data_IF_105874193533
#
_entry.id   IF_105874193533
#
_cell.length_a   1.000
_cell.length_b   1.000
_cell.length_c   1.000
_cell.angle_alpha   90.00
_cell.angle_beta   90.00
_cell.angle_gamma   90.00
#
_symmetry.space_group_name_H-M   'P 1'
#
loop_
_entity.id
_entity.type
_entity.pdbx_description
1 polymer ?
#
# COMPACT_ATOMS: atom_id res chain seq x y z
N UNK A 1 20.65 10.22 23.72
CA UNK A 1 19.51 10.61 22.36
C UNK A 1 19.95 11.39 21.38
N UNK A 2 20.80 11.51 20.16
CA UNK A 2 21.40 12.66 19.81
C UNK A 2 19.98 13.07 19.04
N UNK A 3 19.70 14.53 19.44
CA UNK A 3 19.05 15.26 18.98
C UNK A 3 19.11 15.38 17.09
N UNK A 4 18.74 14.67 16.01
CA UNK A 4 19.34 15.17 15.17
C UNK A 4 18.61 16.56 14.89
N UNK A 5 19.59 17.46 14.62
CA UNK A 5 18.77 18.66 14.01
C UNK A 5 18.00 18.41 12.58
N UNK A 6 16.44 19.24 12.91
CA UNK A 6 15.45 19.21 12.40
C UNK A 6 15.53 20.00 10.80
N UNK A 7 16.69 20.71 10.64
CA UNK A 7 17.07 20.88 9.52
C UNK A 7 17.91 20.09 8.68
N UNK A 8 18.64 19.28 8.97
CA UNK A 8 19.25 17.46 8.76
C UNK A 8 18.09 16.73 8.24
N UNK A 9 16.61 17.03 8.57
CA UNK A 9 15.59 16.19 7.83
C UNK A 9 15.02 17.14 6.59
N UNK A 10 14.24 18.05 7.27
CA UNK A 10 14.23 19.13 6.16
C UNK A 10 14.91 19.09 4.83
N UNK A 11 16.46 19.00 4.78
CA UNK A 11 17.17 18.98 3.44
C UNK A 11 17.19 17.15 3.01
N UNK A 12 17.14 16.52 3.74
CA UNK A 12 16.80 15.03 3.62
C UNK A 12 15.41 14.56 2.43
N UNK A 13 14.20 15.51 3.35
CA UNK A 13 13.21 15.34 2.80
C UNK A 13 13.09 16.25 1.14
N UNK A 14 13.35 17.40 1.72
CA UNK A 14 13.57 17.87 0.18
C UNK A 14 14.22 16.88 -0.63
N UNK A 15 15.51 16.68 -0.36
CA UNK A 15 16.75 15.85 -1.47
C UNK A 15 15.88 14.59 -1.92
N UNK A 16 14.78 13.97 -1.15
CA UNK A 16 13.82 13.20 -1.04
C UNK A 16 13.30 13.11 -2.48
N UNK A 17 12.39 14.46 -2.41
CA UNK A 17 11.27 14.54 -3.05
C UNK A 17 11.48 15.01 -4.29
N UNK A 18 13.02 15.76 -4.05
CA UNK A 18 13.46 16.40 -5.67
C UNK A 18 13.66 15.57 -6.46
N UNK A 19 14.58 14.33 -5.82
CA UNK A 19 15.53 13.18 -6.85
C UNK A 19 14.34 11.64 -7.10
N UNK A 20 13.13 12.01 -6.23
CA UNK A 20 11.95 11.33 -6.31
C UNK A 20 11.13 11.74 -7.67
N UNK A 21 11.57 11.52 -9.12
CA UNK A 21 10.41 11.12 -9.99
C UNK A 21 9.82 10.67 -9.44
N UNK A 22 8.50 10.29 -9.02
CA UNK A 22 7.06 9.35 -8.87
C UNK A 22 7.05 8.20 -9.53
N UNK A 23 8.20 7.55 -9.83
CA UNK A 23 8.05 6.34 -10.78
C UNK A 23 8.73 5.17 -10.19
N UNK A 24 8.71 5.18 -8.47
CA UNK A 24 8.44 3.57 -7.79
C UNK A 24 6.99 3.91 -6.72
N UNK A 25 5.86 4.54 -6.60
CA UNK A 25 4.67 4.03 -6.57
C UNK A 25 4.53 2.44 -7.19
N UNK A 26 5.15 1.63 -7.39
CA UNK A 26 4.63 0.25 -7.21
C UNK A 26 3.16 0.22 -6.42
N UNK A 27 2.32 0.23 -7.27
CA UNK A 27 1.02 -0.26 -6.57
C UNK A 27 1.01 -1.74 -5.76
N UNK A 28 1.15 -1.32 -4.17
CA UNK A 28 1.73 -2.51 -3.27
C UNK A 28 0.43 -3.46 -3.82
N UNK A 29 0.51 -4.22 -4.84
CA UNK A 29 0.00 -5.57 -5.12
C UNK A 29 0.00 -6.40 -3.84
N UNK A 30 -0.53 -5.79 -3.10
CA UNK A 30 -1.46 -6.87 -1.95
C UNK A 30 -2.31 -7.86 -3.08
N UNK A 31 -1.83 -8.52 -3.32
CA UNK A 31 -2.92 -9.95 -3.65
C UNK A 31 -3.31 -10.10 -2.37
N UNK A 32 -4.89 -9.23 -2.57
CA UNK A 32 -5.68 -8.89 -1.73
C UNK A 32 -6.52 -10.41 -1.35
N UNK A 33 -6.61 -11.21 0.03
CA UNK A 33 -7.10 -11.67 -0.03
C UNK A 33 -8.27 -11.87 -0.63
N UNK A 34 -9.39 -10.64 -1.27
CA UNK A 34 -10.28 -10.64 -1.97
C UNK A 34 -10.49 -11.04 -3.26
N UNK A 35 -9.15 -10.86 -3.68
CA UNK A 35 -8.53 -11.46 -5.08
C UNK A 35 -8.56 -12.97 -5.48
N UNK A 36 -8.04 -13.99 -4.57
CA UNK A 36 -7.94 -15.45 -3.92
C UNK A 36 -9.50 -15.79 -3.54
N UNK A 37 -10.37 -15.18 -2.87
CA UNK A 37 -11.68 -15.20 -2.33
C UNK A 37 -12.91 -15.30 -3.28
N UNK A 38 -12.28 -14.43 -4.45
CA UNK A 38 -13.29 -13.89 -5.60
C UNK A 38 -13.15 -15.10 -6.55
N UNK A 39 -11.82 -15.81 -7.07
CA UNK A 39 -11.27 -16.57 -7.73
C UNK A 39 -11.88 -18.07 -7.43
N UNK A 40 -11.78 -18.19 -5.79
CA UNK A 40 -12.70 -19.44 -5.60
C UNK A 40 -13.84 -19.39 -5.37
N UNK A 41 -14.89 -18.04 -5.49
CA UNK A 41 -16.58 -18.57 -5.38
C UNK A 41 -16.80 -18.49 -6.80
N UNK A 42 -15.62 -18.04 -8.07
CA UNK A 42 -15.68 -18.32 -9.22
C UNK A 42 -16.12 -19.61 -10.09
N UNK A 43 -14.81 -20.01 -9.27
CA UNK A 43 -14.75 -21.76 -9.11
C UNK A 43 -16.00 -22.62 -8.58
N UNK A 44 -16.47 -21.99 -7.65
CA UNK A 44 -17.71 -22.89 -7.00
C UNK A 44 -18.99 -22.19 -7.88
N UNK A 45 -19.12 -21.19 -8.52
CA UNK A 45 -20.01 -20.60 -9.48
C UNK A 45 -20.14 -21.96 -10.56
N UNK A 46 -19.04 -22.23 -11.14
CA UNK A 46 -18.84 -22.81 -12.47
C UNK A 46 -18.69 -24.41 -12.17
N UNK A 47 -18.60 -24.64 -10.78
CA UNK A 47 -19.10 -26.49 -10.65
C UNK A 47 -20.65 -26.59 -10.10
N UNK A 48 -20.83 -25.53 -9.95
CA UNK A 48 -22.58 -25.31 -9.35
C UNK A 48 -23.59 -25.09 -10.70
N UNK A 49 -22.67 -24.53 -11.72
CA UNK A 49 -23.57 -24.67 -13.41
C UNK A 49 -23.10 -25.96 -14.26
N UNK A 50 -22.33 -26.60 -13.66
CA UNK A 50 -21.90 -27.82 -14.18
C UNK A 50 -22.38 -28.88 -13.52
N UNK A 51 -23.10 -29.12 -12.41
CA UNK A 51 -24.25 -29.80 -11.83
C UNK A 51 -25.38 -29.29 -12.10
N UNK A 52 -25.91 -28.25 -12.33
CA UNK A 52 -27.15 -27.93 -13.03
C UNK A 52 -27.71 -28.52 -14.55
N UNK A 53 -26.53 -28.06 -15.33
CA UNK A 53 -26.40 -28.57 -16.90
C UNK A 53 -26.19 -30.12 -16.74
N UNK A 54 -25.89 -30.65 -15.92
CA UNK A 54 -26.01 -32.12 -15.92
C UNK A 54 -26.97 -32.75 -15.58
N UNK A 55 -27.55 -32.24 -14.57
CA UNK A 55 -29.04 -32.79 -14.10
C UNK A 55 -30.15 -32.20 -15.21
N UNK A 56 -29.95 -31.22 -15.53
CA UNK A 56 -30.81 -30.88 -16.94
C UNK A 56 -30.80 -31.61 -18.34
N UNK A 57 -29.56 -32.66 -18.60
CA UNK A 57 -29.23 -33.67 -19.25
C UNK A 57 -29.34 -34.95 -19.08
N UNK A 58 -30.40 -35.12 -17.84
CA UNK A 58 -30.44 -36.05 -17.10
C UNK A 58 -28.99 -36.96 -17.09
N UNK A 59 -27.83 -36.73 -16.66
CA UNK A 59 -26.62 -37.02 -16.48
C UNK A 59 -26.33 -37.41 -15.19
N UNK A 60 -27.61 -36.80 -13.97
CA UNK A 60 -27.26 -36.81 -12.39
C UNK A 60 -28.71 -36.91 -11.85
N UNK A 61 -28.92 -37.71 -10.89
CA UNK A 61 -30.18 -38.65 -10.12
C UNK A 61 -30.36 -36.98 -9.20
N UNK A 62 -31.55 -36.46 -9.22
CA UNK A 62 -32.29 -35.64 -8.06
C UNK A 62 -31.05 -35.25 -6.86
N UNK A 63 -31.58 -36.45 -6.04
CA UNK A 63 -30.69 -36.94 -4.99
C UNK A 63 -29.27 -36.49 -4.95
N UNK A 64 -28.96 -37.02 -5.85
CA UNK A 64 -26.88 -36.43 -5.79
C UNK A 64 -26.54 -35.17 -6.02
N UNK A 65 -27.85 -34.59 -6.74
CA UNK A 65 -28.27 -33.01 -7.38
C UNK A 65 -27.85 -32.30 -6.12
N UNK A 66 -28.85 -32.75 -5.17
CA UNK A 66 -29.14 -31.90 -4.29
C UNK A 66 -28.32 -31.83 -3.11
N UNK A 67 -27.79 -32.84 -3.17
CA UNK A 67 -26.81 -33.21 -1.96
C UNK A 67 -25.33 -32.36 -2.55
N UNK A 68 -24.90 -32.30 -3.38
CA UNK A 68 -23.77 -31.27 -4.10
C UNK A 68 -23.88 -29.56 -4.32
N UNK A 69 -25.39 -29.63 -4.46
CA UNK A 69 -25.73 -28.25 -4.00
C UNK A 69 -25.86 -27.79 -2.86
N UNK A 70 -26.30 -28.66 -1.63
CA UNK A 70 -26.35 -28.05 -0.70
C UNK A 70 -24.32 -28.09 0.08
N UNK A 71 -24.24 -29.05 -0.45
CA UNK A 71 -22.15 -29.01 0.09
C UNK A 71 -21.70 -27.71 -0.28
N UNK A 72 -22.09 -27.30 -1.78
CA UNK A 72 -21.48 -26.42 -2.38
C UNK A 72 -22.04 -24.68 -1.80
N UNK A 73 -23.65 -24.82 -1.08
CA UNK A 73 -24.05 -23.57 -0.47
C UNK A 73 -23.25 -23.13 0.61
N UNK A 74 -22.94 -24.12 1.28
CA UNK A 74 -22.37 -23.78 2.74
C UNK A 74 -20.82 -23.21 2.39
N UNK A 75 -20.09 -23.81 1.77
CA UNK A 75 -19.13 -23.18 1.06
C UNK A 75 -18.82 -21.72 0.60
N UNK A 76 -19.64 -21.47 -0.26
CA UNK A 76 -20.12 -20.39 -1.34
C UNK A 76 -20.67 -19.14 -0.19
N UNK A 77 -21.38 -19.50 1.08
CA UNK A 77 -22.20 -18.29 1.63
C UNK A 77 -21.17 -18.10 2.98
N UNK A 78 -19.70 -19.28 3.07
CA UNK A 78 -18.45 -19.13 4.18
C UNK A 78 -18.28 -18.04 3.25
N UNK A 79 -17.51 -17.88 1.96
CA UNK A 79 -16.88 -17.46 1.20
C UNK A 79 -17.08 -15.82 0.65
N UNK A 80 -18.67 -16.18 0.77
CA UNK A 80 -19.28 -14.73 0.69
C UNK A 80 -19.38 -13.95 1.56
N UNK A 81 -19.18 -14.61 3.18
CA UNK A 81 -19.11 -14.07 4.15
C UNK A 81 -17.84 -13.20 4.67
N UNK A 82 -16.99 -14.13 4.33
CA UNK A 82 -15.45 -13.78 4.18
C UNK A 82 -15.27 -12.53 3.28
N UNK A 83 -15.30 -12.57 1.93
CA UNK A 83 -15.40 -11.31 1.70
C UNK A 83 -15.89 -10.05 1.34
N UNK A 84 -17.00 -10.17 2.29
CA UNK A 84 -17.64 -8.86 2.71
C UNK A 84 -16.69 -8.47 4.38
N UNK A 85 -15.82 -9.06 4.91
CA UNK A 85 -15.36 -9.05 6.13
C UNK A 85 -14.10 -8.47 5.72
N UNK A 86 -13.65 -9.19 4.56
CA UNK A 86 -12.10 -8.03 3.78
C UNK A 86 -12.39 -6.91 4.09
N UNK A 87 -11.47 -5.55 4.17
CA UNK A 87 -11.62 -4.25 3.75
C UNK A 87 -11.62 -4.46 2.47
N UNK A 88 -12.16 -3.46 1.81
CA UNK A 88 -12.27 -3.31 0.10
C UNK A 88 -11.07 -2.68 0.25
N UNK A 89 -10.11 -3.59 -0.76
CA UNK A 89 -8.62 -2.83 -1.00
C UNK A 89 -8.73 -1.14 -1.49
N UNK A 90 -8.30 -0.30 -0.78
CA UNK A 90 -8.39 1.09 -1.57
C UNK A 90 -7.68 1.17 -2.34
N UNK A 91 -8.53 1.61 -3.33
CA UNK A 91 -8.38 2.16 -4.69
C UNK A 91 -7.49 3.46 -4.78
N UNK A 92 -6.13 3.18 -4.66
CA UNK A 92 -5.04 4.11 -4.61
C UNK A 92 -5.09 5.23 -6.03
N UNK A 93 -5.83 6.13 -5.84
CA UNK A 93 -6.06 6.76 -7.02
C UNK A 93 -4.62 7.64 -7.70
N UNK A 94 -4.05 6.97 -8.31
CA UNK A 94 -2.78 7.60 -8.84
C UNK A 94 -2.70 8.83 -9.21
N UNK A 95 -3.75 9.21 -9.77
CA UNK A 95 -3.78 10.50 -9.96
C UNK A 95 -4.29 11.60 -8.90
N UNK A 96 -4.78 11.80 -7.80
CA UNK A 96 -5.12 12.28 -6.77
C UNK A 96 -4.20 12.03 -5.97
N UNK A 97 -2.89 10.85 -5.89
CA UNK A 97 -1.42 11.25 -5.04
C UNK A 97 -0.20 11.45 -5.47
N UNK A 98 -0.61 11.73 -7.01
CA UNK A 98 0.20 12.27 -8.26
C UNK A 98 -0.09 13.90 -7.86
N UNK A 99 -1.42 14.41 -7.65
CA UNK A 99 -1.27 15.94 -6.91
C UNK A 99 -1.33 16.64 -6.05
N UNK A 100 -1.31 15.27 -4.96
CA UNK A 100 -0.92 15.64 -3.26
C UNK A 100 0.62 15.66 -3.29
N UNK A 101 1.42 15.33 -4.27
CA UNK A 101 2.61 14.97 -4.30
C UNK A 101 3.38 16.76 -4.77
N UNK A 102 2.25 16.68 -5.94
CA UNK A 102 2.59 18.36 -6.90
C UNK A 102 2.05 19.53 -6.16
N UNK A 103 0.98 19.54 -5.28
CA UNK A 103 0.81 20.33 -4.39
C UNK A 103 1.61 20.34 -3.10
N UNK A 104 2.38 19.38 -2.73
CA UNK A 104 3.19 19.27 -1.83
C UNK A 104 4.46 19.90 -1.97
N UNK A 105 5.12 19.67 -3.36
CA UNK A 105 6.42 20.38 -3.89
C UNK A 105 6.28 21.51 -4.23
N UNK A 106 5.13 22.08 -4.33
CA UNK A 106 4.80 23.81 -4.62
C UNK A 106 4.47 24.51 -3.59
N UNK A 107 3.97 23.91 -2.60
CA UNK A 107 3.70 24.60 -1.46
C UNK A 107 4.96 24.49 -0.15
N UNK A 108 5.56 23.20 -0.08
CA UNK A 108 6.21 23.56 0.74
C UNK A 108 7.84 24.17 0.96
N UNK A 109 8.29 24.42 -0.26
CA UNK A 109 8.90 25.58 -0.46
C UNK A 109 9.07 27.05 0.26
N UNK A 110 7.40 27.41 0.56
CA UNK A 110 7.17 28.43 0.56
C UNK A 110 6.87 28.59 1.71
N UNK A 111 6.57 27.40 2.87
CA UNK A 111 6.14 27.22 4.15
C UNK A 111 7.45 27.76 4.91
N UNK A 112 6.46 28.62 6.14
CA UNK A 112 7.50 28.68 7.11
C UNK A 112 8.30 27.47 8.18
N UNK A 113 9.07 27.61 8.78
CA UNK A 113 9.57 26.41 9.94
C UNK A 113 8.06 25.60 10.44
N UNK A 114 7.54 26.31 11.24
CA UNK A 114 6.54 25.93 11.98
C UNK A 114 5.22 25.52 11.11
N UNK A 115 4.96 26.38 10.10
CA UNK A 115 4.19 25.66 8.78
C UNK A 115 4.47 24.15 8.13
N UNK A 116 5.55 24.22 7.97
CA UNK A 116 5.86 22.96 7.58
C UNK A 116 5.96 21.95 8.43
N UNK A 117 6.09 21.81 9.77
CA UNK A 117 6.10 20.92 10.71
C UNK A 117 4.37 20.18 10.88
N UNK A 118 3.40 21.29 10.66
CA UNK A 118 2.47 21.13 10.55
C UNK A 118 2.13 20.55 9.17
N UNK A 119 2.50 20.86 8.31
CA UNK A 119 2.09 20.58 6.57
C UNK A 119 2.72 19.14 6.33
N UNK A 120 4.05 18.46 7.24
CA UNK A 120 4.60 17.37 7.12
C UNK A 120 3.57 16.23 7.78
N UNK A 121 3.17 16.88 9.08
CA UNK A 121 2.25 15.95 9.93
C UNK A 121 0.83 15.41 9.44
N UNK A 122 0.53 16.54 8.74
CA UNK A 122 -0.58 16.63 7.88
C UNK A 122 -1.30 15.25 6.78
N UNK A 123 0.12 15.16 5.78
CA UNK A 123 0.31 14.47 4.68
C UNK A 123 1.04 13.17 4.84
N UNK A 124 1.70 13.34 5.44
CA UNK A 124 3.00 12.39 5.60
C UNK A 124 2.62 11.15 6.94
N UNK A 125 2.17 10.46 6.89
CA UNK A 125 2.22 8.82 7.98
C UNK A 125 3.45 8.47 8.74
N UNK A 126 4.06 8.34 7.51
CA UNK A 126 5.83 7.22 8.36
C UNK A 126 6.68 8.08 7.69
N UNK A 127 8.07 8.32 7.75
CA UNK A 127 9.37 8.75 6.94
C UNK A 127 10.25 7.41 7.84
N UNK A 128 10.68 6.67 6.34
CA UNK A 128 11.92 5.54 6.52
C UNK A 128 13.12 6.41 6.42
N UNK A 129 14.00 6.49 7.44
CA UNK A 129 15.40 7.29 7.06
C UNK A 129 16.38 6.43 7.47
N UNK A 130 17.49 6.11 6.76
CA UNK A 130 19.19 5.67 7.22
C UNK A 130 19.93 6.74 7.95
N UNK A 131 21.04 6.59 8.79
CA UNK A 131 21.94 7.45 8.86
C UNK A 131 23.24 6.46 8.43
N UNK A 132 23.60 7.53 7.46
CA UNK A 132 24.99 6.95 7.06
C UNK A 132 26.40 7.93 7.70
N UNK A 133 26.77 7.60 8.21
CA UNK A 133 28.23 7.93 9.08
C UNK A 133 29.21 8.56 8.01
N UNK A 134 29.14 9.90 7.80
CA UNK A 134 30.20 10.61 6.61
C UNK A 134 31.49 10.89 7.79
N UNK A 135 32.45 11.12 6.77
CA UNK A 135 33.79 11.38 7.59
C UNK A 135 33.68 13.20 6.96
N UNK A 136 34.24 13.65 7.88
CA UNK A 136 35.32 15.25 7.60
C UNK A 136 35.01 15.52 6.49
N UNK A 137 34.53 16.23 5.94
CA UNK A 137 34.67 17.50 4.49
C UNK A 137 36.08 18.19 4.68
N UNK A 138 36.33 18.18 6.01
CA UNK A 138 38.07 19.41 6.35
C UNK A 138 38.63 17.70 6.44
N UNK A 139 39.96 17.81 6.50
CA UNK A 139 41.04 16.96 7.00
C UNK A 139 41.53 17.33 8.49
N UNK A 140 41.00 18.87 8.91
CA UNK A 140 41.37 19.39 10.18
C UNK A 140 40.80 19.43 11.54
N UNK A 141 39.54 18.95 11.21
CA UNK A 141 38.53 18.42 12.19
C UNK A 141 38.66 17.07 12.51
N UNK A 142 37.72 16.56 13.79
CA UNK A 142 37.50 14.96 14.07
C UNK A 142 37.46 13.96 13.29
N UNK A 143 38.19 12.85 13.26
CA UNK A 143 37.76 11.80 12.76
C UNK A 143 36.31 11.02 11.95
N UNK A 144 35.54 11.70 13.05
CA UNK A 144 34.21 11.76 12.87
C UNK A 144 33.27 13.13 12.13
N UNK A 145 32.64 12.96 10.99
CA UNK A 145 32.21 13.69 10.57
C UNK A 145 30.22 13.75 11.13
N UNK A 146 29.34 14.39 10.50
CA UNK A 146 28.09 14.59 10.51
C UNK A 146 27.53 13.25 10.03
N UNK A 147 26.66 12.91 10.84
CA UNK A 147 26.32 11.32 9.95
C UNK A 147 25.05 11.95 9.04
N UNK A 148 25.18 11.77 7.68
CA UNK A 148 24.06 12.00 6.77
C UNK A 148 23.03 11.82 6.89
N UNK A 149 21.46 12.04 6.59
CA UNK A 149 20.21 11.17 6.76
C UNK A 149 19.85 11.34 5.43
N UNK A 150 19.78 10.02 4.71
CA UNK A 150 19.07 10.13 4.16
C UNK A 150 17.45 8.71 3.68
N UNK A 151 16.57 9.60 3.77
CA UNK A 151 15.50 9.02 3.51
C UNK A 151 14.97 7.67 2.03
N UNK A 152 14.55 6.53 2.45
CA UNK A 152 14.48 5.59 1.69
C UNK A 152 12.84 5.56 1.39
N UNK A 153 12.07 5.84 2.34
CA UNK A 153 10.52 5.94 1.88
C UNK A 153 9.85 6.87 2.87
N UNK A 154 8.66 7.05 2.13
CA UNK A 154 7.56 8.22 2.95
C UNK A 154 6.68 7.90 2.08
N UNK A 155 5.67 7.32 3.65
CA UNK A 155 4.39 6.51 3.88
C UNK A 155 3.42 8.25 3.74
N UNK A 156 2.73 8.72 2.40
CA UNK A 156 1.46 9.69 2.57
C UNK A 156 0.46 8.57 3.02
N UNK A 157 -0.56 9.92 4.25
CA UNK A 157 -2.16 9.68 4.51
C UNK A 157 -3.09 9.65 3.35
#
# INVERSE_FOLDING_TARGET
MDSIGEYRFEDALKEYVENDDIKHLEPIKKESDVSLSNEQLLHIEKKREKYQRAWASDLMIDAEFKKLMDETRQVYEELKIKVKELPTPEVIDFKELTNIVNAFNTNFIYLTQEEKRVYISTFIRKIEFKIIPQPTKRSDKSKKGKALIVITNVVFR
#
